data_IF_704834767319
#
_entry.id   IF_704834767319
#
_cell.length_a   1.000
_cell.length_b   1.000
_cell.length_c   1.000
_cell.angle_alpha   90.00
_cell.angle_beta   90.00
_cell.angle_gamma   90.00
#
_symmetry.space_group_name_H-M   'P 1'
#
loop_
_entity.id
_entity.type
_entity.pdbx_description
1 polymer ?
#
# COMPACT_ATOMS: atom_id res chain seq x y z
N UNK A 1 5.55 2.62 12.32
CA UNK A 1 4.45 2.76 11.26
C UNK A 1 4.42 3.25 10.30
N UNK A 2 4.78 3.11 9.03
CA UNK A 2 4.50 3.70 8.07
C UNK A 2 3.18 3.69 7.03
N UNK A 3 2.81 4.65 6.44
CA UNK A 3 1.73 4.14 5.41
C UNK A 3 2.44 4.23 3.91
N UNK A 4 2.00 3.43 3.20
CA UNK A 4 2.44 3.22 2.04
C UNK A 4 1.87 3.86 0.81
N UNK A 5 1.87 4.90 0.10
CA UNK A 5 1.46 5.18 -1.13
C UNK A 5 1.34 3.90 -2.50
N UNK A 6 0.15 3.38 -3.15
CA UNK A 6 0.15 2.96 -3.69
C UNK A 6 1.28 2.75 -4.80
N UNK A 7 2.25 3.67 -5.59
CA UNK A 7 2.86 3.65 -6.26
C UNK A 7 4.25 2.37 -6.07
N UNK A 8 4.24 2.74 -4.31
CA UNK A 8 5.51 1.64 -3.75
C UNK A 8 4.88 0.26 -3.78
N UNK A 9 3.75 -0.07 -4.13
CA UNK A 9 3.13 -1.18 -4.19
C UNK A 9 3.47 -1.78 -5.19
N UNK A 10 2.95 -0.66 -6.12
CA UNK A 10 2.98 -1.13 -8.43
C UNK A 10 3.98 -1.42 -8.36
N UNK A 11 5.55 -0.99 -8.06
CA UNK A 11 7.16 -0.83 -8.07
C UNK A 11 7.34 -2.58 -7.68
N UNK A 12 6.70 -2.78 -6.51
CA UNK A 12 7.09 -4.26 -5.60
C UNK A 12 6.60 -5.25 -6.40
N UNK A 13 5.26 -4.62 -6.49
CA UNK A 13 4.93 -5.98 -7.44
C UNK A 13 5.58 -6.64 -9.01
N UNK A 14 5.91 -5.72 -9.92
CA UNK A 14 6.38 -5.74 -11.01
C UNK A 14 7.78 -5.94 -10.97
N UNK A 15 8.58 -6.45 -11.46
CA UNK A 15 10.31 -6.93 -11.38
C UNK A 15 10.41 -6.10 -12.72
N UNK A 16 9.61 -5.68 -12.92
CA UNK A 16 10.34 -4.91 -14.67
C UNK A 16 10.62 -3.17 -14.38
N UNK A 17 9.50 -2.71 -12.67
CA UNK A 17 9.62 -1.72 -12.78
C UNK A 17 10.53 -0.43 -12.38
N UNK A 18 10.62 0.50 -12.67
CA UNK A 18 11.96 1.09 -12.42
C UNK A 18 12.49 1.14 -11.35
N UNK A 19 11.82 1.41 -10.25
CA UNK A 19 11.74 1.30 -8.65
C UNK A 19 11.70 0.28 -7.66
N UNK A 20 11.55 -0.88 -8.63
CA UNK A 20 11.10 -2.28 -7.75
C UNK A 20 11.71 -2.49 -7.01
N UNK A 21 13.54 -3.00 -6.72
CA UNK A 21 14.16 -2.63 -6.09
C UNK A 21 14.22 -1.74 -4.44
N UNK A 22 14.04 -0.60 -4.78
CA UNK A 22 14.21 0.54 -3.59
C UNK A 22 12.48 0.15 -2.85
N UNK A 23 11.14 -0.27 -3.45
CA UNK A 23 10.29 -0.30 -3.25
C UNK A 23 10.31 -1.27 -2.39
N UNK A 24 10.80 -2.49 -2.69
CA UNK A 24 10.86 -3.85 -1.91
C UNK A 24 11.60 -3.62 -0.53
N UNK A 25 13.19 -2.89 -1.18
CA UNK A 25 13.81 -2.43 0.14
C UNK A 25 12.60 -1.82 1.18
N UNK A 26 12.12 -0.83 0.78
CA UNK A 26 11.26 0.17 1.96
C UNK A 26 10.34 -0.56 2.57
N UNK A 27 9.45 -1.69 1.73
CA UNK A 27 8.51 -2.25 2.26
C UNK A 27 9.40 -3.49 3.38
N UNK A 28 10.05 -4.07 3.23
CA UNK A 28 10.72 -5.14 4.16
C UNK A 28 11.61 -4.26 5.19
N UNK A 29 12.09 -3.21 5.17
CA UNK A 29 12.73 -2.34 6.56
C UNK A 29 11.83 -2.00 6.98
N UNK A 30 10.26 -1.52 6.63
CA UNK A 30 9.05 -1.16 7.36
C UNK A 30 8.12 -2.15 8.44
N UNK A 31 8.46 -3.49 7.46
CA UNK A 31 7.54 -4.08 8.07
C UNK A 31 8.74 -5.09 9.09
N UNK A 32 10.03 -5.20 8.94
CA UNK A 32 10.76 -5.69 10.01
C UNK A 32 10.91 -4.32 11.34
N UNK A 33 10.57 -3.13 11.02
CA UNK A 33 11.09 -2.24 12.19
C UNK A 33 9.23 -1.72 12.98
N UNK A 34 8.69 -0.74 12.56
CA UNK A 34 7.78 -0.46 13.03
C UNK A 34 6.44 -0.89 12.87
N UNK A 35 6.71 -1.43 11.51
CA UNK A 35 5.40 -1.65 10.75
C UNK A 35 4.82 -1.18 9.54
N UNK A 36 4.35 -2.04 8.70
CA UNK A 36 3.77 -0.88 7.11
C UNK A 36 2.48 -1.35 7.07
N UNK A 37 1.58 -0.18 6.48
CA UNK A 37 0.56 -0.28 6.52
C UNK A 37 0.09 0.11 4.96
N UNK A 38 -0.85 -0.10 4.14
CA UNK A 38 -1.61 0.90 3.05
C UNK A 38 -3.22 0.86 3.22
N UNK A 39 -4.26 1.59 3.22
CA UNK A 39 -5.84 2.07 3.17
C UNK A 39 -6.26 1.62 2.57
N UNK A 40 -7.41 1.20 2.55
CA UNK A 40 -8.98 0.58 1.19
C UNK A 40 -8.76 1.54 -0.23
N UNK A 41 -8.49 2.67 -0.03
CA UNK A 41 -7.98 3.43 -0.93
C UNK A 41 -7.06 3.08 -1.88
N UNK A 42 -5.94 2.72 -1.73
CA UNK A 42 -4.72 2.20 -2.19
C UNK A 42 -4.98 0.20 -2.57
N UNK A 43 -5.70 -0.64 -1.85
CA UNK A 43 -5.76 -1.28 -2.16
C UNK A 43 -6.74 -1.50 -3.26
N UNK A 44 -8.01 -0.52 -3.38
CA UNK A 44 -8.78 0.00 -4.64
C UNK A 44 -8.04 0.30 -5.87
N UNK A 45 -6.94 0.66 -5.81
CA UNK A 45 -5.93 1.41 -6.98
C UNK A 45 -5.61 0.05 -7.48
N UNK A 46 -4.76 -0.43 -6.32
CA UNK A 46 -3.95 -2.04 -6.93
C UNK A 46 -5.01 -3.06 -7.80
N UNK A 47 -6.23 -2.72 -7.31
CA UNK A 47 -7.12 -4.19 -7.59
C UNK A 47 -7.92 -3.60 -9.26
N UNK A 48 -7.74 -2.21 -9.46
CA UNK A 48 -8.05 -1.39 -11.07
C UNK A 48 -6.99 -1.96 -12.12
N UNK A 49 -5.69 -2.00 -11.81
CA UNK A 49 -4.94 -2.63 -12.04
C UNK A 49 -4.43 -4.13 -12.07
N UNK A 50 -4.68 -4.73 -11.21
CA UNK A 50 -4.52 -6.23 -11.09
C UNK A 50 -5.16 -7.64 -11.94
N UNK A 51 -4.24 -8.65 -12.59
CA UNK A 51 -4.57 -9.63 -12.89
C UNK A 51 -6.24 -10.26 -12.34
N UNK A 52 -5.99 -10.37 -10.74
CA UNK A 52 -6.59 -10.99 -10.17
C UNK A 52 -7.02 -10.32 -8.73
N UNK A 53 -7.97 -9.18 -8.82
CA UNK A 53 -8.34 -8.86 -7.77
C UNK A 53 -8.89 -8.64 -7.08
N UNK A 54 -9.64 -9.89 -7.05
CA UNK A 54 -10.23 -10.61 -5.29
C UNK A 54 -8.83 -11.23 -4.51
N UNK A 55 -7.63 -11.57 -5.01
CA UNK A 55 -6.43 -11.95 -4.22
C UNK A 55 -5.29 -11.31 -3.56
N UNK A 56 -5.61 -9.92 -4.42
CA UNK A 56 -4.82 -8.75 -3.77
C UNK A 56 -4.42 -8.85 -2.54
N UNK A 57 -5.86 -8.37 -1.70
CA UNK A 57 -5.85 -8.26 -0.07
C UNK A 57 -4.48 -9.13 0.35
N UNK A 58 -5.31 -10.49 -0.12
CA UNK A 58 -3.91 -11.29 0.53
C UNK A 58 -2.52 -11.48 0.02
N UNK A 59 -2.78 -11.13 -0.88
CA UNK A 59 -0.72 -11.09 -1.12
C UNK A 59 0.03 -10.06 -0.83
N UNK A 60 -0.90 -8.42 -0.29
CA UNK A 60 -0.31 -7.86 0.23
C UNK A 60 -0.36 -8.02 1.68
N UNK A 61 -0.95 -8.53 2.50
CA UNK A 61 -0.83 -9.18 3.84
C UNK A 61 -0.25 -10.15 3.69
N UNK A 62 0.33 -10.67 2.81
CA UNK A 62 1.41 -11.89 2.73
C UNK A 62 2.70 -10.97 3.18
N UNK A 63 3.10 -10.00 2.70
CA UNK A 63 4.20 -9.53 3.27
C UNK A 63 4.54 -8.60 4.01
N UNK A 64 3.52 -8.79 4.73
CA UNK A 64 3.46 -8.78 6.43
C UNK A 64 2.59 -6.54 6.44
N UNK A 65 2.13 -6.35 5.81
CA UNK A 65 1.46 -5.23 5.56
C UNK A 65 0.39 -5.20 5.55
N UNK A 66 -0.25 -4.46 6.68
CA UNK A 66 -1.88 -3.87 7.45
C UNK A 66 -2.13 -3.01 6.24
N UNK A 67 -3.75 -3.94 5.98
CA UNK A 67 -4.57 -3.03 5.48
C UNK A 67 -6.02 -2.22 6.66
N UNK A 68 -5.52 -0.85 6.38
CA UNK A 68 -6.05 -0.04 7.49
C UNK A 68 -7.80 0.21 6.87
N UNK A 69 -8.43 0.18 7.13
CA UNK A 69 -10.43 1.25 6.96
C UNK A 69 -10.11 2.66 7.35
N UNK A 70 -10.76 3.55 6.60
CA UNK A 70 -10.72 4.76 6.52
C UNK A 70 -12.02 5.19 7.14
N UNK A 71 -12.14 5.60 7.96
CA UNK A 71 -13.55 5.74 8.55
C UNK A 71 -13.82 7.20 8.15
N UNK A 72 -15.12 7.74 8.19
CA UNK A 72 -15.45 8.73 7.67
C UNK A 72 -15.23 9.92 8.65
N UNK A 73 -14.81 9.83 9.86
CA UNK A 73 -14.38 10.79 10.94
C UNK A 73 -13.30 11.05 10.41
N UNK A 74 -12.42 10.59 9.54
CA UNK A 74 -11.06 10.90 8.94
C UNK A 74 -10.89 12.18 7.72
N UNK A 75 -11.94 12.23 7.12
CA UNK A 75 -12.42 13.31 6.10
C UNK A 75 -12.04 14.83 6.15
N UNK A 76 -12.91 14.99 7.70
CA UNK A 76 -12.13 16.68 7.82
C UNK A 76 -10.58 16.44 7.49
N UNK A 77 -9.91 15.85 8.69
CA UNK A 77 -8.31 15.51 8.40
C UNK A 77 -7.35 15.96 7.15
N UNK A 78 -8.17 14.77 6.52
CA UNK A 78 -7.46 14.16 5.28
C UNK A 78 -7.56 15.62 4.23
N UNK A 79 -9.34 16.26 4.36
CA UNK A 79 -9.40 17.09 3.69
C UNK A 79 -8.51 18.33 3.37
N UNK A 80 -7.69 18.72 4.50
CA UNK A 80 -6.64 19.57 4.62
C UNK A 80 -5.62 19.35 3.57
N UNK A 81 -5.59 17.92 2.92
CA UNK A 81 -4.35 18.06 2.27
C UNK A 81 -4.77 18.08 0.99
N UNK A 82 -6.00 19.11 0.28
CA UNK A 82 -6.41 19.60 -0.81
C UNK A 82 -6.18 20.91 -0.99
N UNK A 83 -5.68 21.54 0.13
CA UNK A 83 -5.53 23.43 0.13
C UNK A 83 -4.77 23.38 0.70
#
# INVERSE_FOLDING_TARGET
MILLDTNVLIYAFDPDAPFCHWAKETIAEAVAGDGAAINAMSLAEICVGDADPPTAADRIRSWGIEILDVPAAAADVCAKAYR
#
